data_IF_775728876705
#
_entry.id   IF_775728876705
#
_cell.length_a   1.000
_cell.length_b   1.000
_cell.length_c   1.000
_cell.angle_alpha   90.00
_cell.angle_beta   90.00
_cell.angle_gamma   90.00
#
_symmetry.space_group_name_H-M   'P 1'
#
loop_
_entity.id
_entity.type
_entity.pdbx_description
1 polymer ?
#
# COMPACT_ATOMS: atom_id res chain seq x y z
N UNK A 1 14.59 -21.68 15.07
CA UNK A 1 15.69 -20.86 15.65
C UNK A 1 15.34 -18.85 14.87
N UNK A 2 14.45 -18.70 15.66
CA UNK A 2 14.02 -17.17 15.03
C UNK A 2 15.09 -15.83 15.07
N UNK A 3 16.06 -15.62 14.09
CA UNK A 3 16.79 -14.20 14.54
C UNK A 3 16.80 -13.31 13.98
N UNK A 4 16.09 -12.31 14.61
CA UNK A 4 15.55 -10.76 14.44
C UNK A 4 15.83 -10.23 15.61
N UNK A 5 17.40 -9.74 14.58
CA UNK A 5 17.90 -8.66 15.55
C UNK A 5 17.26 -7.24 15.87
N UNK A 6 16.74 -6.75 17.18
CA UNK A 6 16.53 -5.95 17.14
C UNK A 6 16.92 -4.40 17.18
N UNK A 7 16.81 -4.03 16.00
CA UNK A 7 17.20 -2.44 16.05
C UNK A 7 16.31 -1.18 16.95
N UNK A 8 16.90 -0.89 17.70
CA UNK A 8 15.75 0.19 18.93
C UNK A 8 15.79 1.19 17.97
N UNK A 9 14.83 1.67 17.48
CA UNK A 9 14.31 3.56 17.46
C UNK A 9 12.85 3.10 17.40
N UNK A 10 11.98 4.24 17.79
CA UNK A 10 10.88 4.90 17.52
C UNK A 10 9.64 4.06 18.30
N UNK A 11 9.18 4.09 19.94
CA UNK A 11 8.14 3.58 20.43
C UNK A 11 6.27 3.38 19.30
N UNK A 12 6.96 4.27 18.12
CA UNK A 12 5.55 4.46 17.44
C UNK A 12 5.65 3.30 16.34
N UNK A 13 6.85 2.54 15.88
CA UNK A 13 6.81 1.16 15.38
C UNK A 13 6.22 0.10 15.64
N UNK A 14 4.94 -0.21 14.68
CA UNK A 14 4.81 -1.19 15.26
C UNK A 14 5.45 -2.53 14.97
N UNK A 15 5.65 -3.33 15.72
CA UNK A 15 6.68 -4.48 15.31
C UNK A 15 6.16 -5.82 13.98
N UNK A 16 6.92 -6.08 12.81
CA UNK A 16 6.87 -7.13 11.96
C UNK A 16 7.22 -8.07 12.26
N UNK A 17 6.20 -9.30 12.38
CA UNK A 17 6.46 -10.61 11.98
C UNK A 17 6.16 -11.46 10.82
N UNK A 18 7.44 -11.75 10.40
CA UNK A 18 7.35 -12.72 9.19
C UNK A 18 7.36 -14.06 9.41
N UNK A 19 5.90 -14.69 9.24
CA UNK A 19 5.46 -15.96 8.98
C UNK A 19 5.30 -16.81 7.67
N UNK A 20 6.00 -18.14 7.09
CA UNK A 20 5.51 -18.45 6.02
C UNK A 20 5.57 -17.13 4.90
N UNK A 21 6.50 -16.16 4.71
CA UNK A 21 6.79 -15.48 3.74
C UNK A 21 5.44 -13.84 3.78
N UNK A 22 4.79 -14.22 4.85
CA UNK A 22 3.74 -13.24 4.88
C UNK A 22 4.23 -11.93 5.86
N UNK A 23 4.10 -10.65 5.84
CA UNK A 23 4.71 -10.10 6.75
C UNK A 23 3.31 -9.31 7.74
N UNK A 24 3.42 -9.51 9.21
CA UNK A 24 2.19 -9.40 10.12
C UNK A 24 2.95 -8.20 10.60
N UNK A 25 2.24 -7.20 10.73
CA UNK A 25 2.28 -5.75 11.60
C UNK A 25 1.38 -5.64 12.95
N UNK A 26 2.64 -5.50 14.03
CA UNK A 26 2.24 -5.67 15.20
C UNK A 26 2.40 -4.19 15.94
N UNK A 27 1.27 -3.46 16.05
CA UNK A 27 1.15 -1.96 16.65
C UNK A 27 1.23 -2.00 17.82
N UNK A 28 2.80 -1.71 18.64
CA UNK A 28 2.87 -1.35 20.48
C UNK A 28 1.46 -0.74 21.15
N UNK A 29 0.94 0.26 20.43
CA UNK A 29 -0.08 1.44 20.78
C UNK A 29 -0.41 2.20 19.71
N UNK A 30 -1.98 1.90 20.06
CA UNK A 30 -3.09 2.78 18.92
C UNK A 30 -3.77 3.45 19.24
N UNK A 31 -3.60 4.11 20.61
CA UNK A 31 -3.66 5.15 20.75
C UNK A 31 -3.47 6.89 20.17
N UNK A 32 -2.40 6.57 19.09
CA UNK A 32 -2.08 7.47 18.10
C UNK A 32 -2.48 7.20 16.97
N UNK A 33 -3.38 6.48 16.63
CA UNK A 33 -4.03 6.17 15.44
C UNK A 33 -5.35 6.66 15.47
N UNK A 34 -5.86 7.28 16.93
CA UNK A 34 -7.16 8.47 16.77
C UNK A 34 -7.31 9.38 16.39
N UNK A 35 -6.95 9.63 15.03
CA UNK A 35 -7.02 10.99 14.38
C UNK A 35 -7.86 10.60 13.59
N UNK A 36 -9.22 10.77 13.80
CA UNK A 36 -10.40 10.79 12.88
C UNK A 36 -10.00 10.61 11.04
N UNK A 37 -9.96 9.60 9.94
CA UNK A 37 -10.33 9.55 8.59
C UNK A 37 -11.42 9.20 8.47
N UNK A 38 -12.17 9.78 7.50
CA UNK A 38 -13.48 9.31 6.56
C UNK A 38 -12.76 8.00 5.61
N UNK A 39 -13.88 7.13 6.29
CA UNK A 39 -13.48 5.70 6.11
C UNK A 39 -12.37 4.91 6.49
N UNK A 40 -12.72 3.28 6.64
CA UNK A 40 -11.89 2.26 6.34
C UNK A 40 -10.63 2.58 6.00
N UNK A 41 -11.18 2.54 4.36
CA UNK A 41 -9.93 3.09 3.34
C UNK A 41 -9.09 4.03 3.75
N UNK A 42 -9.13 4.65 4.65
CA UNK A 42 -8.03 5.96 5.30
C UNK A 42 -6.75 5.42 5.90
N UNK A 43 -7.48 4.37 6.66
CA UNK A 43 -6.39 3.77 7.85
C UNK A 43 -5.71 2.56 7.11
N UNK A 44 -6.07 2.00 5.99
CA UNK A 44 -5.71 0.90 5.10
C UNK A 44 -4.25 1.53 4.45
N UNK A 45 -4.54 2.61 3.54
CA UNK A 45 -3.55 3.23 2.96
C UNK A 45 -2.65 4.04 3.77
N UNK A 46 -2.78 4.69 4.90
CA UNK A 46 -2.11 5.06 6.18
C UNK A 46 -1.39 3.54 6.28
N UNK A 47 -1.63 2.61 6.64
CA UNK A 47 -1.02 1.40 7.19
C UNK A 47 0.06 0.84 5.96
N UNK A 48 -0.43 0.78 4.79
CA UNK A 48 0.38 0.39 3.22
C UNK A 48 1.55 1.53 3.44
N UNK A 49 1.49 2.80 3.29
CA UNK A 49 2.38 3.72 3.73
C UNK A 49 3.21 3.65 4.30
N UNK A 50 3.45 3.15 5.65
CA UNK A 50 4.21 3.34 6.50
C UNK A 50 4.35 1.84 6.55
N UNK A 51 4.28 0.46 5.86
CA UNK A 51 4.98 -0.72 5.50
C UNK A 51 5.72 -0.64 4.09
N UNK A 52 5.26 0.40 3.13
CA UNK A 52 6.63 0.41 2.73
C UNK A 52 7.58 1.83 2.70
N UNK A 53 7.32 2.88 3.61
CA UNK A 53 8.51 3.19 3.83
C UNK A 53 9.42 2.32 4.96
N UNK A 54 9.42 1.21 5.61
CA UNK A 54 10.21 0.48 6.44
C UNK A 54 10.78 -0.70 5.61
N UNK A 55 9.98 -0.91 4.08
CA UNK A 55 10.42 -1.62 3.18
C UNK A 55 11.33 -0.80 2.20
N UNK A 56 12.19 0.06 2.76
CA UNK A 56 12.60 1.35 1.98
C UNK A 56 12.25 2.19 0.50
N UNK A 57 10.83 2.05 0.39
CA UNK A 57 10.29 2.82 -0.31
C UNK A 57 10.03 4.38 0.19
N UNK A 58 10.34 5.26 -0.75
CA UNK A 58 10.18 7.08 -0.57
C UNK A 58 8.67 7.11 -0.96
N UNK A 59 7.25 7.60 -0.30
CA UNK A 59 6.39 8.01 -0.81
C UNK A 59 6.85 9.38 -1.43
N UNK A 60 5.83 9.08 -2.76
CA UNK A 60 6.25 10.79 -2.87
C UNK A 60 4.43 11.33 -3.14
N UNK A 61 3.77 10.42 -3.65
CA UNK A 61 2.25 10.96 -2.91
C UNK A 61 1.41 10.30 -2.84
N UNK A 62 0.01 10.60 -1.95
CA UNK A 62 -1.31 9.73 -1.65
C UNK A 62 -2.23 9.97 -2.62
N UNK A 63 -3.29 9.50 -2.49
CA UNK A 63 -4.61 9.83 -3.29
C UNK A 63 -4.51 10.49 -4.89
N UNK A 64 -3.08 10.21 -5.68
CA UNK A 64 -3.45 10.95 -6.92
C UNK A 64 -4.53 10.67 -8.15
N UNK A 65 -5.37 11.88 -8.23
CA UNK A 65 -6.29 12.33 -9.37
C UNK A 65 -6.01 12.89 -10.06
N UNK A 66 -6.40 12.82 -11.27
CA UNK A 66 -6.05 14.25 -12.01
C UNK A 66 -7.26 14.84 -12.54
N UNK A 67 -6.82 16.28 -13.00
CA UNK A 67 -8.08 17.42 -13.38
C UNK A 67 -9.07 17.03 -13.77
N UNK A 68 -9.28 15.58 -14.47
CA UNK A 68 -10.21 15.18 -15.53
C UNK A 68 -11.12 13.95 -14.62
N UNK A 69 -10.88 14.00 -13.11
CA UNK A 69 -11.54 12.98 -12.26
C UNK A 69 -11.51 11.63 -12.06
N UNK A 70 -12.32 11.52 -11.64
CA UNK A 70 -12.58 9.98 -11.86
C UNK A 70 -12.57 8.73 -13.39
N UNK A 71 -12.53 9.40 -13.84
CA UNK A 71 -12.78 8.83 -15.67
C UNK A 71 -11.64 8.31 -15.84
N UNK A 72 -10.17 9.07 -15.74
CA UNK A 72 -8.99 8.54 -15.97
C UNK A 72 -8.47 7.48 -14.34
N UNK A 73 -9.06 7.46 -13.64
CA UNK A 73 -8.55 6.47 -12.35
C UNK A 73 -7.81 6.99 -11.44
N UNK A 74 -7.78 6.33 -9.76
CA UNK A 74 -7.21 6.89 -9.25
C UNK A 74 -5.85 5.91 -8.48
N UNK A 75 -5.33 6.42 -8.30
CA UNK A 75 -3.45 5.69 -7.85
C UNK A 75 -3.80 6.39 -6.46
N UNK A 76 -3.51 5.09 -5.05
CA UNK A 76 -3.97 5.53 -3.82
C UNK A 76 -2.36 5.95 -3.55
N UNK A 77 -1.13 5.34 -4.02
CA UNK A 77 0.31 5.77 -3.30
C UNK A 77 0.87 5.88 -4.27
N UNK A 78 1.70 6.59 -4.47
CA UNK A 78 3.28 7.15 -5.51
C UNK A 78 4.31 6.84 -4.50
N UNK A 79 5.01 5.73 -4.85
CA UNK A 79 6.04 5.59 -4.49
C UNK A 79 7.64 5.75 -4.89
N UNK A 80 8.56 5.46 -4.75
CA UNK A 80 9.79 5.52 -4.79
C UNK A 80 10.54 4.30 -4.29
N UNK A 81 11.27 3.69 -5.29
CA UNK A 81 12.15 2.76 -5.05
C UNK A 81 13.26 2.38 -5.38
N UNK A 82 15.01 2.62 -5.20
CA UNK A 82 15.77 2.45 -6.07
C UNK A 82 15.42 4.09 -7.30
N UNK A 83 15.79 3.73 -8.51
CA UNK A 83 15.25 4.55 -9.54
C UNK A 83 14.30 4.18 -10.04
N UNK A 84 12.94 3.24 -9.50
CA UNK A 84 11.90 3.10 -9.98
C UNK A 84 10.61 4.01 -9.45
N UNK A 85 9.68 4.28 -10.32
CA UNK A 85 8.62 4.82 -9.82
C UNK A 85 8.21 3.93 -9.11
N UNK A 86 6.57 3.51 -8.18
CA UNK A 86 6.43 2.38 -8.01
C UNK A 86 4.29 2.82 -7.58
N UNK A 87 3.87 2.64 -8.41
CA UNK A 87 2.52 3.04 -8.30
C UNK A 87 1.56 2.08 -7.50
N UNK A 88 0.84 2.16 -6.27
CA UNK A 88 0.58 1.14 -5.32
C UNK A 88 -1.30 1.32 -5.32
N UNK A 89 -1.67 0.35 -5.60
CA UNK A 89 -3.59 0.17 -5.29
C UNK A 89 -3.53 -0.56 -4.16
N UNK A 90 -4.36 0.53 -2.98
CA UNK A 90 -4.44 -0.71 -2.05
C UNK A 90 -5.77 -0.90 -1.83
N UNK A 91 -6.02 -2.00 -1.24
CA UNK A 91 -7.27 -2.59 -0.83
C UNK A 91 -7.39 -2.78 0.37
N UNK A 92 -8.00 -2.36 1.43
CA UNK A 92 -8.72 -2.70 2.63
C UNK A 92 -9.56 -3.71 2.76
N UNK A 93 -9.66 -5.04 3.34
CA UNK A 93 -10.80 -6.06 3.61
C UNK A 93 -10.79 -5.79 5.11
N UNK A 94 -11.80 -6.60 5.93
CA UNK A 94 -12.44 -6.86 7.03
C UNK A 94 -12.23 -8.91 7.12
N UNK A 95 -11.24 -9.42 8.34
CA UNK A 95 -10.87 -10.37 8.20
C UNK A 95 -12.42 -10.99 8.47
N UNK A 96 -12.48 -12.46 7.61
CA UNK A 96 -13.92 -13.02 7.23
C UNK A 96 -14.85 -12.33 6.03
N UNK A 97 -14.13 -11.40 5.42
CA UNK A 97 -15.09 -11.05 4.33
C UNK A 97 -14.64 -11.96 3.44
N UNK A 98 -15.83 -12.47 2.47
CA UNK A 98 -15.56 -13.29 1.56
C UNK A 98 -14.56 -12.67 0.47
N UNK A 99 -13.45 -13.15 0.50
CA UNK A 99 -12.45 -12.34 -0.95
C UNK A 99 -11.22 -11.71 0.00
N UNK A 100 -11.18 -11.42 1.33
CA UNK A 100 -10.17 -11.15 1.77
C UNK A 100 -8.66 -11.66 1.85
N UNK A 101 -8.75 -13.12 1.84
CA UNK A 101 -7.71 -13.71 1.58
C UNK A 101 -7.18 -13.92 0.07
N UNK A 102 -7.54 -13.12 -1.08
CA UNK A 102 -7.66 -13.21 -2.49
C UNK A 102 -6.61 -12.32 -2.99
N UNK A 103 -5.40 -11.85 -2.69
CA UNK A 103 -4.56 -10.53 -3.27
C UNK A 103 -4.85 -10.59 -4.24
N UNK A 104 -5.11 -11.56 -5.17
CA UNK A 104 -5.38 -12.19 -6.68
C UNK A 104 -6.89 -11.87 -7.27
N UNK A 105 -7.46 -10.68 -6.56
CA UNK A 105 -8.34 -10.23 -7.23
C UNK A 105 -8.36 -9.66 -8.44
N UNK A 106 -8.54 -10.32 -9.43
CA UNK A 106 -8.20 -9.91 -10.89
C UNK A 106 -8.83 -8.67 -10.91
N UNK A 107 -7.26 -7.67 -11.02
CA UNK A 107 -7.28 -6.54 -11.88
C UNK A 107 -7.92 -6.46 -13.25
N UNK A 108 -9.11 -5.55 -13.17
CA UNK A 108 -9.74 -6.17 -14.60
C UNK A 108 -8.91 -5.37 -15.62
N UNK A 109 -8.71 -5.67 -17.25
CA UNK A 109 -8.37 -4.58 -18.43
C UNK A 109 -8.98 -3.43 -18.18
N UNK A 110 -10.05 -2.89 -17.82
CA UNK A 110 -10.59 -1.45 -17.20
C UNK A 110 -10.06 -1.04 -16.41
N UNK A 111 -9.43 -1.73 -15.18
CA UNK A 111 -8.67 -1.03 -14.38
C UNK A 111 -6.99 -0.75 -14.50
N UNK A 112 -6.81 -1.97 -15.29
CA UNK A 112 -5.31 -1.67 -15.49
C UNK A 112 -5.45 -0.24 -16.13
N UNK A 113 -6.10 -0.58 -17.99
CA UNK A 113 -5.86 0.89 -18.51
C UNK A 113 -6.44 2.39 -17.99
N UNK A 114 -6.74 2.29 -16.46
CA UNK A 114 -7.30 3.34 -15.63
C UNK A 114 -5.66 3.74 -15.13
N UNK A 115 -5.30 3.01 -14.57
CA UNK A 115 -4.19 3.16 -13.68
C UNK A 115 -3.01 3.08 -14.80
N UNK A 116 -2.93 2.94 -15.80
CA UNK A 116 -1.75 3.29 -16.85
C UNK A 116 -2.21 4.89 -17.61
N UNK A 117 -3.24 5.13 -17.48
CA UNK A 117 -3.84 6.54 -17.91
C UNK A 117 -3.30 7.53 -16.93
N UNK A 118 -3.79 7.41 -15.24
CA UNK A 118 -2.90 7.91 -14.82
C UNK A 118 -1.45 8.23 -14.28
N UNK A 119 -0.97 6.97 -14.27
CA UNK A 119 0.51 6.68 -14.42
C UNK A 119 1.02 7.77 -15.24
N UNK A 120 0.67 7.35 -16.69
CA UNK A 120 1.06 8.61 -17.59
C UNK A 120 1.15 9.68 -17.46
N UNK A 121 0.02 10.20 -17.07
CA UNK A 121 -0.10 11.40 -17.05
C UNK A 121 0.91 12.00 -15.60
N UNK A 122 1.21 11.36 -14.30
CA UNK A 122 2.03 11.48 -13.65
C UNK A 122 2.80 11.10 -13.83
N UNK A 123 3.76 10.84 -14.20
CA UNK A 123 5.08 10.60 -14.92
C UNK A 123 5.34 12.13 -15.58
N UNK A 124 4.26 12.44 -16.88
CA UNK A 124 4.62 13.58 -17.49
C UNK A 124 4.58 14.65 -16.51
N UNK A 125 3.85 15.22 -15.61
CA UNK A 125 3.40 16.09 -14.97
C UNK A 125 4.66 16.42 -14.04
N UNK A 126 5.10 15.46 -13.45
CA UNK A 126 6.20 15.13 -12.96
C UNK A 126 7.76 15.26 -13.83
N UNK A 127 7.41 15.33 -14.38
CA UNK A 127 8.90 15.19 -15.64
C UNK A 127 9.99 13.87 -15.41
N UNK A 128 9.07 12.35 -14.80
CA UNK A 128 9.28 11.31 -14.38
C UNK A 128 9.55 10.15 -15.55
N UNK A 129 9.69 10.88 -17.12
CA UNK A 129 9.97 10.05 -17.93
C UNK A 129 10.85 8.87 -18.49
N UNK A 130 12.00 9.47 -18.22
CA UNK A 130 13.01 8.91 -18.20
C UNK A 130 12.90 7.52 -16.96
N UNK A 131 12.11 7.83 -15.81
CA UNK A 131 11.93 6.64 -14.90
C UNK A 131 11.53 5.51 -15.24
N UNK A 132 11.99 4.16 -15.03
CA UNK A 132 10.94 3.36 -15.14
C UNK A 132 10.11 3.14 -13.88
N UNK A 133 9.03 2.42 -14.34
CA UNK A 133 7.59 2.52 -13.32
C UNK A 133 7.45 1.12 -13.53
N UNK A 134 6.13 0.66 -12.00
CA UNK A 134 5.63 -0.37 -12.00
C UNK A 134 4.53 -0.11 -11.22
N UNK A 135 3.74 -1.01 -11.56
CA UNK A 135 2.44 -1.22 -10.60
C UNK A 135 2.35 -2.68 -9.41
N UNK A 136 2.30 -2.11 -8.29
CA UNK A 136 2.53 -2.87 -7.15
C UNK A 136 0.65 -2.95 -6.59
N UNK A 137 0.04 -4.23 -5.76
CA UNK A 137 -1.22 -3.91 -4.72
C UNK A 137 -0.31 -4.50 -3.76
N UNK A 138 -1.37 -3.42 -2.92
CA UNK A 138 -1.47 -4.09 -1.26
C UNK A 138 -2.79 -4.35 -0.58
N UNK A 139 -2.82 -5.43 -0.03
CA UNK A 139 -3.81 -5.79 0.51
C UNK A 139 -3.87 -5.79 2.09
N UNK A 140 -4.24 -4.78 2.51
CA UNK A 140 -4.69 -4.85 4.30
C UNK A 140 -5.48 -5.28 4.53
N UNK A 141 -5.69 -6.61 5.45
CA UNK A 141 -6.83 -7.13 6.24
C UNK A 141 -6.65 -6.84 7.62
N UNK A 142 -7.84 -6.09 8.46
CA UNK A 142 -8.18 -5.67 9.16
C UNK A 142 -9.03 -6.74 10.26
N UNK A 143 -8.15 -7.43 11.20
CA UNK A 143 -9.24 -8.55 12.13
C UNK A 143 -10.25 -7.55 12.75
N UNK A 144 -10.85 -9.08 13.62
CA UNK A 144 -11.59 -8.74 14.64
C UNK A 144 -11.10 -8.30 15.96
N UNK A 145 -11.04 -6.69 16.35
CA UNK A 145 -9.97 -6.52 17.32
C UNK A 145 -8.70 -5.27 17.04
N UNK A 146 -9.23 -4.47 17.12
CA UNK A 146 -7.99 -2.92 16.75
C UNK A 146 -6.63 -3.86 16.94
N UNK A 147 -6.56 -4.74 16.94
CA UNK A 147 -4.66 -5.10 17.36
C UNK A 147 -4.40 -5.96 16.16
N UNK A 148 -4.96 -6.32 15.30
CA UNK A 148 -4.15 -7.51 13.97
C UNK A 148 -4.30 -6.72 12.75
N UNK A 149 -3.44 -6.31 12.20
CA UNK A 149 -3.56 -5.49 10.35
C UNK A 149 -2.48 -6.80 9.59
N UNK A 150 -3.15 -7.65 9.04
CA UNK A 150 -2.18 -8.28 8.08
C UNK A 150 -1.81 -7.47 6.67
N UNK A 151 -0.74 -7.41 6.30
CA UNK A 151 0.09 -6.53 5.03
C UNK A 151 0.07 -7.51 4.10
N UNK A 152 -0.03 -7.50 2.60
CA UNK A 152 0.46 -8.28 1.83
C UNK A 152 0.66 -7.32 0.63
N UNK A 153 1.86 -7.35 0.59
CA UNK A 153 2.42 -7.16 -0.64
C UNK A 153 2.86 -7.81 -2.01
N UNK A 154 1.93 -7.34 -3.53
CA UNK A 154 2.52 -8.14 -4.68
C UNK A 154 3.10 -6.86 -5.37
N UNK A 155 4.51 -7.30 -5.69
CA UNK A 155 5.32 -6.40 -6.77
C UNK A 155 4.94 -6.70 -8.12
N UNK A 156 5.29 -5.83 -8.96
CA UNK A 156 4.52 -5.95 -10.45
C UNK A 156 3.66 -7.09 -11.03
N UNK A 157 2.36 -6.63 -9.85
CA UNK A 157 1.01 -6.87 -10.87
C UNK A 157 0.55 -7.04 -11.86
N UNK A 158 1.10 -6.64 -13.15
CA UNK A 158 1.28 -6.97 -14.45
C UNK A 158 2.48 -7.32 -15.08
N UNK A 159 2.46 -7.86 -16.00
CA UNK A 159 3.20 -8.49 -16.81
C UNK A 159 3.57 -7.97 -18.03
#
# INVERSE_FOLDING_TARGET
MVTGQMTKKDPRAGFFVVLGGKLYYRSMNLKFWRKKPDAIGGQGETAAADYLKHRGYRILERNVRNQKGRQMGEIDIVAQHGEMIVFVEVKTSHMGSAGASRPDSRITPAKLRRLEKTANWYVRERQLLDCPYRFDAISVIVGSGEKNLSITHLESIFL
#
